data_IF_785329371536
#
_entry.id   IF_785329371536
#
_cell.length_a   1.000
_cell.length_b   1.000
_cell.length_c   1.000
_cell.angle_alpha   90.00
_cell.angle_beta   90.00
_cell.angle_gamma   90.00
#
_symmetry.space_group_name_H-M   'P 1'
#
loop_
_entity.id
_entity.type
_entity.pdbx_description
1 polymer ?
#
# COMPACT_ATOMS: atom_id res chain seq x y z
N UNK A 1 -17.98 -19.95 4.82
CA UNK A 1 -18.88 -19.59 3.82
C UNK A 1 -18.12 -19.28 1.74
N UNK A 2 -18.17 -20.77 1.47
CA UNK A 2 -16.86 -20.17 -0.12
C UNK A 2 -17.78 -19.62 -1.04
N UNK A 3 -17.16 -18.19 -1.16
CA UNK A 3 -17.98 -17.51 -1.97
C UNK A 3 -17.68 -18.04 -3.49
N UNK A 4 -18.88 -18.95 -4.38
CA UNK A 4 -18.03 -19.33 -5.78
C UNK A 4 -17.26 -18.22 -6.52
N UNK A 5 -16.01 -19.30 -7.87
CA UNK A 5 -15.31 -18.06 -8.74
C UNK A 5 -16.03 -17.64 -9.45
N UNK A 6 -17.51 -17.81 -10.00
CA UNK A 6 -18.06 -17.16 -10.92
C UNK A 6 -18.67 -15.88 -10.30
N UNK A 7 -18.83 -15.60 -9.00
CA UNK A 7 -18.85 -14.32 -8.59
C UNK A 7 -17.72 -12.93 -8.55
N UNK A 8 -16.40 -13.47 -8.77
CA UNK A 8 -15.75 -12.40 -8.96
C UNK A 8 -15.45 -12.36 -10.89
N UNK A 9 -15.82 -12.97 -11.36
CA UNK A 9 -16.51 -12.43 -12.93
C UNK A 9 -17.28 -11.40 -12.67
N UNK A 10 -17.92 -11.42 -12.25
CA UNK A 10 -19.31 -10.30 -11.93
C UNK A 10 -18.36 -8.77 -11.53
N UNK A 11 -17.39 -9.10 -10.84
CA UNK A 11 -17.13 -7.56 -10.04
C UNK A 11 -15.86 -7.13 -11.08
N UNK A 12 -15.46 -7.56 -11.71
CA UNK A 12 -14.89 -6.86 -13.21
C UNK A 12 -15.62 -5.58 -14.03
N UNK A 13 -16.97 -6.47 -14.06
CA UNK A 13 -18.19 -5.45 -15.15
C UNK A 13 -18.28 -4.97 -14.03
N UNK A 14 -18.67 -4.33 -12.96
CA UNK A 14 -18.99 -3.43 -12.01
C UNK A 14 -17.81 -2.43 -11.43
N UNK A 15 -16.90 -2.86 -11.87
CA UNK A 15 -15.85 -1.68 -11.64
C UNK A 15 -15.95 -0.67 -12.66
N UNK A 16 -15.97 -1.18 -14.10
CA UNK A 16 -15.84 -0.08 -14.97
C UNK A 16 -17.02 0.37 -14.97
N UNK A 17 -18.51 0.15 -15.02
CA UNK A 17 -19.51 1.24 -14.85
C UNK A 17 -19.52 1.53 -13.77
N UNK A 18 -18.74 1.22 -12.54
CA UNK A 18 -18.72 2.41 -11.25
C UNK A 18 -17.72 3.75 -11.80
N UNK A 19 -16.62 3.07 -12.34
CA UNK A 19 -16.01 4.35 -13.06
C UNK A 19 -16.93 5.18 -13.98
N UNK A 20 -17.53 4.59 -15.02
CA UNK A 20 -18.50 5.46 -15.40
C UNK A 20 -19.20 6.35 -14.78
N UNK A 21 -19.86 6.03 -13.58
CA UNK A 21 -20.28 6.66 -12.58
C UNK A 21 -19.92 8.14 -12.13
N UNK A 22 -18.28 8.11 -12.12
CA UNK A 22 -17.69 9.04 -11.29
C UNK A 22 -17.09 8.80 -10.07
N UNK A 23 -17.54 7.70 -9.62
CA UNK A 23 -17.10 7.07 -7.74
C UNK A 23 -15.72 7.79 -7.65
N UNK A 24 -16.22 8.44 -6.59
CA UNK A 24 -14.74 8.57 -5.59
C UNK A 24 -14.27 8.07 -4.74
N UNK A 25 -15.05 7.11 -4.17
CA UNK A 25 -14.45 6.53 -3.17
C UNK A 25 -14.12 4.90 -3.52
N UNK A 26 -13.67 4.20 -3.41
CA UNK A 26 -13.53 2.58 -3.78
C UNK A 26 -12.80 2.02 -2.61
N UNK A 27 -13.57 1.13 -1.65
CA UNK A 27 -13.56 0.60 -0.73
C UNK A 27 -13.14 -1.15 -1.20
N UNK A 28 -12.58 -1.83 -0.73
CA UNK A 28 -12.55 -3.46 -1.12
C UNK A 28 -11.97 -4.23 -0.37
N UNK A 29 -12.22 -4.94 0.55
CA UNK A 29 -11.63 -5.70 1.44
C UNK A 29 -12.28 -7.14 1.59
N UNK A 30 -11.39 -8.14 1.28
CA UNK A 30 -11.64 -9.67 1.79
C UNK A 30 -11.84 -9.82 3.36
N UNK A 31 -12.56 -10.77 3.60
CA UNK A 31 -12.37 -11.14 4.74
C UNK A 31 -12.00 -12.32 4.99
N UNK A 32 -11.64 -13.17 4.21
CA UNK A 32 -11.33 -14.83 4.10
C UNK A 32 -10.26 -14.90 4.54
N UNK A 33 -9.98 -16.35 5.20
CA UNK A 33 -8.51 -16.40 6.11
C UNK A 33 -7.05 -17.14 5.23
N UNK A 34 -7.47 -18.23 4.58
CA UNK A 34 -6.58 -18.96 4.32
C UNK A 34 -6.23 -18.54 2.41
N UNK A 35 -7.02 -17.71 1.71
CA UNK A 35 -6.83 -17.80 0.02
C UNK A 35 -6.91 -16.33 -0.19
N UNK A 36 -5.94 -15.34 -0.77
CA UNK A 36 -6.11 -13.76 -0.90
C UNK A 36 -6.63 -14.46 -2.29
N UNK A 37 -8.03 -13.61 -2.86
CA UNK A 37 -7.86 -12.94 -4.28
C UNK A 37 -7.07 -12.11 -4.76
N UNK A 38 -7.27 -11.98 -6.03
CA UNK A 38 -6.64 -11.13 -7.01
C UNK A 38 -7.32 -10.09 -6.92
N UNK A 39 -6.30 -8.94 -6.97
CA UNK A 39 -7.19 -7.79 -7.21
C UNK A 39 -7.72 -7.26 -7.99
N UNK A 40 -8.95 -7.26 -8.52
CA UNK A 40 -9.58 -7.31 -10.11
C UNK A 40 -8.73 -5.88 -10.71
N UNK A 41 -8.53 -6.37 -12.12
CA UNK A 41 -7.66 -5.17 -12.33
C UNK A 41 -8.21 -4.12 -13.18
N UNK A 42 -9.42 -3.96 -13.12
CA UNK A 42 -10.15 -3.36 -13.70
C UNK A 42 -9.79 -1.92 -11.85
N UNK A 43 -9.64 -2.38 -11.41
CA UNK A 43 -9.39 -1.25 -9.72
C UNK A 43 -8.41 0.13 -10.22
N UNK A 44 -7.60 -0.41 -11.20
CA UNK A 44 -6.28 0.26 -11.56
C UNK A 44 -6.31 1.01 -12.80
N UNK A 45 -7.49 0.78 -13.50
CA UNK A 45 -8.12 1.22 -14.71
C UNK A 45 -9.40 2.19 -13.87
N UNK A 46 -9.74 2.22 -12.77
CA UNK A 46 -11.33 2.72 -12.53
C UNK A 46 -10.88 4.32 -11.84
N UNK A 47 -11.13 5.05 -13.34
CA UNK A 47 -11.65 6.05 -13.36
C UNK A 47 -10.96 7.21 -12.71
N UNK A 48 -10.35 8.40 -13.86
CA UNK A 48 -9.43 9.74 -13.40
C UNK A 48 -10.69 10.48 -12.08
N UNK A 49 -11.37 9.99 -11.77
CA UNK A 49 -12.34 10.41 -10.72
C UNK A 49 -12.38 10.27 -9.04
N UNK A 50 -11.69 8.67 -9.08
CA UNK A 50 -10.98 8.32 -7.54
C UNK A 50 -10.12 9.17 -6.80
N UNK A 51 -10.95 9.52 -5.75
CA UNK A 51 -10.37 9.84 -4.80
C UNK A 51 -9.56 9.54 -3.67
N UNK A 52 -9.98 7.99 -3.24
CA UNK A 52 -9.55 7.12 -2.39
C UNK A 52 -10.07 5.66 -2.79
N UNK A 53 -8.95 4.95 -2.65
CA UNK A 53 -8.86 3.83 -2.67
C UNK A 53 -8.39 2.60 -1.34
N UNK A 54 -9.11 1.49 -1.43
CA UNK A 54 -8.39 1.13 -0.22
C UNK A 54 -8.92 -0.39 -0.46
N UNK A 55 -7.27 -1.01 -0.44
CA UNK A 55 -7.49 -2.37 -0.36
C UNK A 55 -6.79 -3.32 0.42
N UNK A 56 -7.83 -4.20 0.83
CA UNK A 56 -7.59 -5.22 1.96
C UNK A 56 -7.51 -6.55 2.05
N UNK A 57 -6.40 -7.18 2.42
CA UNK A 57 -6.44 -8.66 1.99
C UNK A 57 -6.68 -9.22 0.46
N UNK A 58 -5.82 -8.94 -0.37
CA UNK A 58 -5.84 -9.16 -1.64
C UNK A 58 -4.45 -9.17 -1.78
N UNK A 59 -4.05 -10.30 -3.13
CA UNK A 59 -3.27 -11.01 -4.41
C UNK A 59 -2.95 -9.42 -4.97
N UNK A 60 -2.23 -8.82 -5.90
CA UNK A 60 -2.14 -7.91 -6.27
C UNK A 60 -1.83 -7.91 -8.04
N UNK A 61 -2.51 -8.11 -8.88
CA UNK A 61 -1.96 -8.29 -10.02
C UNK A 61 -0.82 -7.44 -10.77
N UNK A 62 0.46 -7.55 -11.93
CA UNK A 62 0.95 -6.86 -12.35
C UNK A 62 0.06 -5.43 -12.71
N UNK A 63 0.59 -3.95 -12.46
CA UNK A 63 0.02 -2.98 -12.92
C UNK A 63 -0.35 -3.06 -14.87
N UNK A 64 -1.55 -2.89 -14.98
CA UNK A 64 -1.75 -2.69 -16.80
C UNK A 64 -0.63 -1.83 -17.27
N UNK A 65 0.03 -2.08 -18.60
CA UNK A 65 1.27 -1.32 -19.32
C UNK A 65 0.39 0.21 -19.77
N UNK A 66 -0.63 0.25 -19.49
CA UNK A 66 -1.85 1.10 -20.20
C UNK A 66 -2.24 2.17 -18.72
N UNK A 67 -1.42 1.67 -17.21
CA UNK A 67 -1.85 2.42 -16.14
C UNK A 67 -0.94 3.88 -16.39
N UNK A 68 -2.39 4.60 -16.45
CA UNK A 68 -2.16 6.27 -16.38
C UNK A 68 -1.62 6.96 -15.18
N UNK A 69 -1.90 6.11 -13.88
CA UNK A 69 -2.17 6.66 -12.43
C UNK A 69 -3.13 7.11 -11.80
N UNK A 70 -3.59 7.13 -10.99
CA UNK A 70 -4.96 8.30 -10.23
C UNK A 70 -4.61 9.14 -10.27
N UNK A 71 -5.37 10.10 -11.28
CA UNK A 71 -4.38 11.85 -11.05
C UNK A 71 -5.37 12.79 -9.60
N UNK A 72 -6.28 12.01 -9.27
CA UNK A 72 -7.68 12.39 -8.40
C UNK A 72 -7.27 11.83 -6.83
N UNK A 73 -5.97 11.05 -6.81
CA UNK A 73 -6.12 10.03 -5.57
C UNK A 73 -5.67 10.95 -4.31
N UNK A 74 -6.28 11.03 -3.60
CA UNK A 74 -6.03 12.09 -2.09
C UNK A 74 -5.80 10.87 -0.84
N UNK A 75 -6.24 9.36 -0.72
CA UNK A 75 -6.08 8.79 -0.08
C UNK A 75 -5.78 7.30 -0.07
N UNK A 76 -4.73 6.49 -0.14
CA UNK A 76 -4.68 5.46 -0.18
C UNK A 76 -4.09 4.49 0.73
N UNK A 77 -5.25 3.48 0.63
CA UNK A 77 -5.03 2.26 1.81
C UNK A 77 -4.60 1.34 1.27
N UNK A 78 -3.51 0.46 1.46
CA UNK A 78 -2.92 -0.70 1.27
C UNK A 78 -2.46 -1.55 2.36
N UNK A 79 -3.47 -2.87 2.87
CA UNK A 79 -3.12 -3.29 4.21
C UNK A 79 -3.44 -4.77 3.66
N UNK A 80 -2.50 -5.40 3.83
CA UNK A 80 -2.13 -6.95 4.49
C UNK A 80 -2.67 -7.77 2.42
N UNK A 81 -1.04 -6.68 1.89
CA UNK A 81 -1.61 -6.80 -0.04
C UNK A 81 -0.70 -7.45 -0.14
N UNK A 82 -0.30 -8.66 -0.86
CA UNK A 82 0.49 -9.23 -1.56
C UNK A 82 0.97 -9.19 -2.86
N UNK A 83 2.07 -8.87 -3.02
CA UNK A 83 2.92 -7.90 -4.26
C UNK A 83 3.64 -9.38 -5.00
N UNK A 84 3.51 -9.54 -6.11
CA UNK A 84 4.50 -10.47 -7.32
C UNK A 84 5.53 -9.56 -6.99
N UNK A 85 6.29 -10.55 -7.74
CA UNK A 85 8.08 -10.04 -7.63
C UNK A 85 8.02 -8.50 -8.53
N UNK A 86 9.16 -8.30 -7.50
CA UNK A 86 9.18 -6.92 -8.02
C UNK A 86 8.20 -5.58 -7.89
N UNK A 87 7.32 -6.43 -6.34
CA UNK A 87 6.16 -5.28 -6.45
C UNK A 87 6.27 -3.78 -6.16
N UNK A 88 7.20 -3.62 -5.18
CA UNK A 88 8.02 -2.65 -4.94
C UNK A 88 7.91 -1.42 -5.94
N UNK A 89 8.41 -1.86 -6.79
CA UNK A 89 8.25 -1.02 -8.34
C UNK A 89 7.13 -0.67 -8.72
N UNK A 90 6.15 -1.47 -8.50
CA UNK A 90 4.18 -1.20 -8.45
C UNK A 90 3.87 0.36 -7.47
N UNK A 91 4.05 -0.31 -6.72
CA UNK A 91 4.15 0.18 -4.94
C UNK A 91 4.42 1.72 -6.04
N UNK A 92 5.75 2.01 -6.17
CA UNK A 92 6.82 3.46 -6.32
C UNK A 92 5.85 3.85 -7.55
N UNK A 93 5.26 3.31 -8.51
CA UNK A 93 5.05 3.85 -9.63
C UNK A 93 3.21 4.20 -8.95
N UNK A 94 2.49 3.33 -8.66
CA UNK A 94 1.19 3.75 -8.19
C UNK A 94 1.45 5.16 -7.25
N UNK A 95 2.05 5.57 -6.19
CA UNK A 95 2.18 6.45 -5.59
C UNK A 95 2.96 7.38 -6.53
N UNK A 96 3.97 7.70 -7.28
CA UNK A 96 4.07 8.40 -7.84
C UNK A 96 3.72 8.93 -9.02
N UNK A 97 2.65 8.34 -9.87
CA UNK A 97 1.36 8.51 -10.48
C UNK A 97 0.16 9.20 -9.70
N UNK A 98 0.09 9.11 -8.64
CA UNK A 98 -1.24 9.93 -7.41
C UNK A 98 -0.72 11.13 -7.13
N UNK A 99 -0.43 12.53 -8.00
CA UNK A 99 -0.05 13.73 -7.71
C UNK A 99 -0.35 14.30 -6.18
N UNK A 100 -1.65 14.10 -5.91
CA UNK A 100 -2.89 14.78 -5.22
C UNK A 100 -2.78 13.88 -3.71
N UNK A 101 -1.57 13.00 -3.77
CA UNK A 101 -2.06 11.78 -2.67
C UNK A 101 -1.63 12.77 -1.60
N UNK A 102 -2.67 12.80 -0.25
CA UNK A 102 -2.13 13.36 0.67
C UNK A 102 -1.99 12.71 2.18
N UNK A 103 -2.77 11.42 1.84
CA UNK A 103 -2.71 9.99 3.09
C UNK A 103 -2.38 9.37 2.95
N UNK A 104 -1.19 8.63 2.91
CA UNK A 104 -0.74 7.29 2.92
C UNK A 104 -0.67 6.26 3.76
N UNK A 105 -1.51 4.91 3.83
CA UNK A 105 -1.62 4.01 4.35
C UNK A 105 -0.70 2.62 3.88
N UNK A 106 0.54 2.01 4.33
CA UNK A 106 0.57 1.14 4.21
C UNK A 106 0.56 0.19 5.16
N UNK A 107 0.50 -1.69 5.32
CA UNK A 107 0.34 -1.98 6.49
C UNK A 107 0.63 -3.63 5.85
N UNK A 108 1.15 -4.19 7.04
CA UNK A 108 1.45 -5.95 6.28
C UNK A 108 1.98 -6.45 5.17
N UNK A 109 2.57 -5.28 4.28
CA UNK A 109 2.70 -6.27 2.93
C UNK A 109 3.62 -7.07 2.77
N UNK A 110 3.07 -8.05 1.53
CA UNK A 110 4.48 -9.38 1.42
C UNK A 110 4.61 -8.91 -0.14
N UNK A 111 6.47 -9.11 -0.22
CA UNK A 111 6.60 -8.76 -1.72
C UNK A 111 7.14 -10.37 -2.26
N UNK A 112 6.58 -10.78 -3.06
CA UNK A 112 7.43 -12.41 -3.76
C UNK A 112 8.85 -11.83 -3.99
N UNK A 113 9.41 -12.94 -3.08
CA UNK A 113 10.67 -12.78 -3.58
C UNK A 113 11.25 -13.88 -3.49
N UNK A 114 11.48 -14.95 -4.96
CA UNK A 114 11.26 -15.74 -5.27
C UNK A 114 12.95 -16.93 -4.78
N UNK A 115 13.76 -15.39 -4.60
CA UNK A 115 15.31 -15.99 -4.52
C UNK A 115 15.67 -15.76 -3.23
N UNK A 116 15.22 -15.53 -2.07
CA UNK A 116 16.19 -14.81 -0.99
C UNK A 116 16.83 -13.72 -1.06
N UNK A 117 16.70 -12.84 -2.27
CA UNK A 117 17.80 -11.61 -2.18
C UNK A 117 16.78 -10.78 -1.84
N UNK A 118 18.36 -9.80 -1.67
CA UNK A 118 17.56 -8.49 -0.47
C UNK A 118 16.66 -7.21 -1.35
N UNK A 119 15.69 -7.09 -0.57
CA UNK A 119 14.23 -5.95 -1.43
C UNK A 119 15.28 -4.92 -2.27
N UNK A 120 14.38 -4.54 -3.42
CA UNK A 120 15.09 -3.49 -4.31
C UNK A 120 14.79 -2.55 -3.46
N UNK A 121 15.82 -1.36 -3.90
CA UNK A 121 15.86 -0.14 -2.95
C UNK A 121 14.68 0.76 -4.20
N UNK A 122 13.17 1.04 -3.06
CA UNK A 122 12.51 2.15 -4.18
C UNK A 122 11.99 3.57 -3.21
N UNK A 123 11.54 4.39 -3.94
CA UNK A 123 11.51 5.61 -2.99
C UNK A 123 9.58 6.27 -2.67
N UNK A 124 9.64 6.50 -2.44
CA UNK A 124 7.70 7.13 -1.91
C UNK A 124 8.19 8.58 -2.03
N UNK A 125 7.57 8.59 -3.09
CA UNK A 125 7.39 10.18 -3.52
C UNK A 125 6.35 10.66 -3.95
N UNK A 126 5.57 11.43 -2.66
CA UNK A 126 4.26 12.14 -2.23
C UNK A 126 4.66 13.52 -1.58
N UNK A 127 4.68 14.28 -2.61
CA UNK A 127 5.08 15.56 -2.03
C UNK A 127 4.19 16.50 -1.28
N UNK A 128 2.79 16.08 -1.52
CA UNK A 128 1.00 16.41 -1.18
C UNK A 128 1.01 16.12 0.16
N UNK A 129 1.76 14.94 0.64
CA UNK A 129 1.63 13.78 1.75
C UNK A 129 1.39 14.70 3.40
N UNK A 130 0.06 14.59 3.81
CA UNK A 130 -0.17 15.11 5.11
C UNK A 130 -0.26 14.00 6.26
N UNK A 131 -0.80 12.84 5.94
CA UNK A 131 -0.98 11.83 7.27
C UNK A 131 -0.06 10.46 6.09
N UNK A 132 0.88 10.16 6.83
CA UNK A 132 1.29 8.75 6.74
C UNK A 132 1.34 7.50 7.41
N UNK A 133 0.80 6.61 7.38
CA UNK A 133 0.62 5.06 8.68
C UNK A 133 1.71 4.27 7.51
N UNK A 134 2.79 3.67 8.32
CA UNK A 134 3.27 2.60 8.12
C UNK A 134 3.40 1.38 8.93
N UNK A 135 3.25 0.19 8.46
CA UNK A 135 3.62 -0.83 9.48
C UNK A 135 3.98 -2.23 8.98
N UNK A 136 5.26 -2.73 8.92
CA UNK A 136 5.98 -3.74 8.76
C UNK A 136 6.77 -4.33 9.51
N UNK A 137 6.75 -5.99 9.37
CA UNK A 137 7.15 -6.95 10.00
C UNK A 137 9.04 -6.96 9.30
N UNK A 138 8.77 -6.68 7.86
CA UNK A 138 9.84 -6.87 7.12
C UNK A 138 10.62 -5.86 6.72
N UNK A 139 12.05 -5.75 6.41
CA UNK A 139 12.45 -4.94 5.42
C UNK A 139 12.11 -4.83 4.19
N UNK A 140 11.70 -3.61 3.41
CA UNK A 140 10.45 -3.61 2.13
C UNK A 140 11.10 -2.97 1.02
N UNK A 141 12.80 -2.53 1.93
CA UNK A 141 13.56 -1.56 0.62
C UNK A 141 13.60 -0.35 0.54
N UNK A 142 12.35 0.21 0.94
CA UNK A 142 12.07 1.64 1.20
C UNK A 142 12.88 2.56 1.45
N UNK A 143 12.40 4.04 0.70
CA UNK A 143 13.09 4.85 1.16
C UNK A 143 12.04 5.99 0.98
N UNK A 144 12.39 7.45 1.58
CA UNK A 144 11.47 8.19 1.49
C UNK A 144 11.96 9.93 1.37
N UNK A 145 11.36 10.46 0.05
CA UNK A 145 11.90 12.15 -0.27
C UNK A 145 11.60 12.72 0.89
N UNK A 146 11.68 13.85 1.02
CA UNK A 146 11.42 15.42 2.00
C UNK A 146 9.29 14.65 2.01
N UNK A 147 8.95 15.02 3.28
CA UNK A 147 7.50 15.28 3.08
C UNK A 147 7.21 16.39 3.19
N UNK A 148 7.15 18.08 2.69
CA UNK A 148 7.15 19.22 3.29
C UNK A 148 5.17 19.36 3.78
N UNK A 149 4.63 18.60 3.25
CA UNK A 149 3.24 18.56 3.95
C UNK A 149 2.85 18.05 5.28
N UNK A 150 4.02 17.16 5.69
CA UNK A 150 3.05 16.12 6.71
C UNK A 150 3.16 16.57 8.20
N UNK A 151 1.86 16.00 8.53
CA UNK A 151 1.52 16.98 9.68
C UNK A 151 1.22 15.66 10.73
N UNK A 152 1.08 14.24 9.97
CA UNK A 152 0.77 13.12 11.06
C UNK A 152 1.83 12.13 10.38
N UNK A 153 2.50 11.33 11.37
CA UNK A 153 3.37 10.18 11.27
C UNK A 153 2.81 9.23 12.08
N UNK A 154 1.99 7.61 11.72
CA UNK A 154 2.38 7.01 12.28
C UNK A 154 2.95 5.55 11.96
N UNK A 155 4.32 4.96 12.35
CA UNK A 155 5.39 4.54 12.11
C UNK A 155 5.57 3.12 13.12
N UNK A 156 5.10 1.72 12.65
CA UNK A 156 4.77 0.64 13.26
C UNK A 156 6.27 -0.16 12.58
N UNK A 157 7.84 -0.02 12.65
CA UNK A 157 8.67 -0.70 11.40
C UNK A 157 10.02 -0.93 12.15
N UNK A 158 10.14 -1.83 11.64
CA UNK A 158 11.40 -2.58 12.86
C UNK A 158 12.92 -2.98 12.07
N UNK A 159 14.12 -2.49 12.73
CA UNK A 159 14.96 -2.83 11.91
C UNK A 159 15.80 -1.48 11.32
N UNK A 160 16.55 -1.91 9.97
CA UNK A 160 17.18 -0.65 9.11
C UNK A 160 16.31 0.45 8.52
N UNK A 161 15.36 -0.02 8.31
CA UNK A 161 14.08 0.90 7.88
C UNK A 161 13.49 2.14 8.51
N UNK A 162 14.01 2.33 9.69
CA UNK A 162 13.79 3.48 10.58
C UNK A 162 14.66 4.65 10.33
N UNK A 163 15.90 4.37 9.76
CA UNK A 163 16.79 5.14 10.00
C UNK A 163 16.89 5.54 8.33
N UNK A 164 16.03 4.98 7.36
CA UNK A 164 16.00 5.37 5.84
C UNK A 164 14.86 6.21 5.57
N UNK A 165 13.88 6.56 6.86
CA UNK A 165 12.79 7.49 6.20
C UNK A 165 12.68 8.63 7.17
N UNK A 166 13.58 8.02 8.18
CA UNK A 166 13.63 9.22 9.57
C UNK A 166 13.99 10.82 9.12
N UNK A 167 14.56 10.63 8.30
CA UNK A 167 14.89 12.22 7.53
C UNK A 167 13.94 12.80 7.09
N UNK A 168 12.66 11.91 6.62
CA UNK A 168 11.58 12.53 5.41
C UNK A 168 10.49 13.41 6.53
N UNK A 169 10.51 12.04 7.65
CA UNK A 169 9.51 12.17 9.02
C UNK A 169 10.07 13.68 9.78
N UNK A 170 10.84 14.40 9.92
CA UNK A 170 11.06 15.48 10.79
C UNK A 170 10.41 16.80 10.92
N UNK A 171 10.15 17.16 9.39
CA UNK A 171 8.77 17.92 9.13
C UNK A 171 7.87 17.13 10.10
N UNK A 172 6.86 15.93 10.88
CA UNK A 172 5.79 15.37 11.29
C UNK A 172 5.54 16.51 12.33
N UNK A 173 4.16 17.19 12.50
CA UNK A 173 3.76 18.05 13.59
C UNK A 173 3.59 17.05 15.02
N UNK A 174 3.14 15.92 14.31
CA UNK A 174 2.82 14.38 15.13
C UNK A 174 3.43 13.01 14.46
N UNK A 175 4.07 13.03 15.80
CA UNK A 175 4.71 11.23 15.25
C UNK A 175 4.37 10.65 16.25
N UNK A 176 3.59 9.12 15.95
CA UNK A 176 3.50 7.93 16.83
C UNK A 176 4.49 6.75 16.45
N UNK A 177 5.69 6.83 17.29
CA UNK A 177 6.44 5.34 17.22
C UNK A 177 5.96 4.71 17.77
N UNK A 178 5.69 3.65 17.80
CA UNK A 178 5.64 2.20 18.72
C UNK A 178 7.14 1.65 18.50
N UNK A 179 8.08 2.28 19.41
CA UNK A 179 9.07 1.38 19.89
C UNK A 179 8.55 0.17 20.29
N UNK A 180 9.07 -1.14 19.82
CA UNK A 180 8.83 -2.25 20.24
C UNK A 180 9.66 -3.18 21.16
N UNK A 181 9.51 -1.89 22.34
CA UNK A 181 9.66 -2.91 23.82
C UNK A 181 8.59 -4.16 23.82
N UNK A 182 8.92 -5.39 23.34
CA UNK A 182 8.41 -6.61 23.75
C UNK A 182 8.47 -7.40 22.86
N UNK A 183 9.14 -8.27 22.61
CA UNK A 183 9.61 -9.79 22.15
C UNK A 183 11.24 -9.74 21.77
N UNK A 184 12.13 -9.33 22.73
CA UNK A 184 13.13 -10.28 22.55
C UNK A 184 13.11 -10.91 24.30
N UNK A 185 11.88 -11.08 24.64
CA UNK A 185 12.08 -11.96 26.23
C UNK A 185 11.24 -13.47 25.95
N UNK A 186 11.64 -13.98 24.41
CA UNK A 186 11.18 -15.42 24.27
C UNK A 186 12.08 -16.08 23.23
N UNK A 187 12.90 -16.05 23.47
CA UNK A 187 14.47 -16.87 22.91
C UNK A 187 15.58 -17.14 23.70
N UNK A 188 15.52 -16.62 25.43
CA UNK A 188 16.15 -16.96 26.46
C UNK A 188 15.53 -18.42 27.45
N UNK A 189 15.49 -19.18 27.25
CA UNK A 189 14.86 -20.11 27.83
C UNK A 189 13.97 -21.01 27.02
N UNK A 190 14.89 -22.06 26.19
CA UNK A 190 14.81 -23.45 26.09
C UNK A 190 15.67 -23.93 25.50
#
# INVERSE_FOLDING_TARGET
MDVPTESFHRVEGWLRLLADKGIKSLIIRFRGELDYPIVPIDVFSAGSAVTTLELVRYRVPPLPSTFGGLPKLTSLHLNDLHFPEHGERMLEVLISRSPLLEKLLIALMMIGNPNGGGHLKWVIWAPKLKALHMMSWIDLGWQAEEFPSLETAQIIIYGPQMARILPSLSQAKKLFHLLGKLLYLHQNFS
#
